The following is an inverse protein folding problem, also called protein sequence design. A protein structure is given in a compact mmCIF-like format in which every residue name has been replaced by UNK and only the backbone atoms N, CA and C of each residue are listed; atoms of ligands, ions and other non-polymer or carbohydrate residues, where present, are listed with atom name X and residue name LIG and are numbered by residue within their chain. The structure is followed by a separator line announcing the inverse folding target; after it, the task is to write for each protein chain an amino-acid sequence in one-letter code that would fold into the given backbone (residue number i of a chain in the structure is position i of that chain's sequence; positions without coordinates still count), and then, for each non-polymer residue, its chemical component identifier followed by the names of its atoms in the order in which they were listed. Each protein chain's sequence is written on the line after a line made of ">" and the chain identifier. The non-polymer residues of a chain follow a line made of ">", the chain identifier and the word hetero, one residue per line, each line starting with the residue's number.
data_IF_014475031576
#
_entry.id   IF_014475031576
#
_cell.length_a   1.000
_cell.length_b   1.000
_cell.length_c   1.000
_cell.angle_alpha   90.00
_cell.angle_beta   90.00
_cell.angle_gamma   90.00
#
_symmetry.space_group_name_H-M   'P 1'
#
loop_
_entity.id
_entity.type
_entity.pdbx_description
1 polymer ?
#
# COMPACT_ATOMS: atom_id res chain seq x y z
N UNK A 1 16.36 5.81 -15.87
CA UNK A 1 15.98 4.68 -14.92
C UNK A 1 15.83 5.16 -13.00
N UNK A 2 15.04 5.12 -12.37
CA UNK A 2 14.50 5.26 -11.02
C UNK A 2 15.51 4.02 -10.40
N UNK A 3 16.18 4.38 -10.09
CA UNK A 3 17.41 3.15 -9.51
C UNK A 3 17.03 2.90 -7.73
N UNK A 4 16.57 3.88 -7.23
CA UNK A 4 16.50 3.82 -5.81
C UNK A 4 14.87 3.78 -5.25
N UNK A 5 14.11 3.05 -6.37
CA UNK A 5 12.82 2.81 -5.94
C UNK A 5 12.30 1.81 -6.62
N UNK A 6 12.10 0.59 -6.13
CA UNK A 6 11.29 -0.33 -6.68
C UNK A 6 9.48 0.32 -6.89
N UNK A 7 9.13 -0.53 -7.70
CA UNK A 7 7.79 -0.52 -7.72
C UNK A 7 7.00 -2.29 -7.48
N UNK A 8 6.38 -2.22 -6.64
CA UNK A 8 5.87 -3.62 -5.74
C UNK A 8 4.45 -3.44 -6.24
N UNK A 9 4.06 -4.57 -6.94
CA UNK A 9 3.32 -4.84 -8.01
C UNK A 9 2.50 -6.43 -6.76
N UNK A 10 1.27 -6.22 -5.96
CA UNK A 10 0.33 -7.17 -5.78
C UNK A 10 0.01 -7.73 -6.39
N UNK A 11 0.03 -9.15 -7.37
CA UNK A 11 -1.10 -9.70 -8.10
C UNK A 11 -2.16 -10.83 -7.17
N UNK A 12 -3.11 -10.73 -7.35
CA UNK A 12 -4.23 -12.19 -7.39
C UNK A 12 -5.23 -11.70 -8.36
N UNK A 13 -5.10 -13.14 -8.89
CA UNK A 13 -5.90 -13.81 -9.94
C UNK A 13 -5.96 -12.69 -11.47
N UNK A 14 -5.34 -11.51 -11.37
CA UNK A 14 -5.73 -10.62 -12.12
C UNK A 14 -4.17 -10.51 -13.72
N UNK A 15 -3.97 -11.31 -13.88
CA UNK A 15 -2.89 -12.00 -14.65
C UNK A 15 -2.52 -10.72 -15.44
N UNK A 16 -3.56 -10.40 -16.51
CA UNK A 16 -3.26 -9.40 -17.89
C UNK A 16 -3.34 -8.31 -17.26
N UNK A 17 -3.81 -7.53 -16.24
CA UNK A 17 -3.91 -6.02 -15.69
C UNK A 17 -2.21 -6.22 -15.18
N UNK A 18 -1.55 -7.28 -14.44
CA UNK A 18 -0.03 -7.04 -14.10
C UNK A 18 0.90 -7.48 -14.76
N UNK A 19 0.78 -8.00 -16.17
CA UNK A 19 1.81 -8.04 -17.53
C UNK A 19 1.66 -6.64 -17.86
N UNK A 20 0.19 -5.92 -18.53
CA UNK A 20 0.12 -4.80 -18.45
C UNK A 20 0.82 -3.36 -17.86
N UNK A 21 1.12 -3.99 -16.82
CA UNK A 21 1.86 -2.78 -15.65
C UNK A 21 2.85 -3.44 -15.85
N UNK A 22 3.12 -4.46 -15.96
CA UNK A 22 4.92 -4.68 -15.98
C UNK A 22 5.29 -3.92 -17.36
N UNK A 23 4.45 -4.52 -18.06
CA UNK A 23 5.24 -3.55 -19.83
C UNK A 23 4.94 -2.17 -19.81
N UNK A 24 4.24 -1.50 -19.01
CA UNK A 24 4.54 0.00 -18.90
C UNK A 24 5.61 0.68 -18.24
N UNK A 25 5.76 0.01 -17.67
CA UNK A 25 7.51 0.72 -16.36
C UNK A 25 8.55 -0.22 -16.33
N UNK A 26 8.26 -1.00 -17.06
CA UNK A 26 10.02 -1.57 -17.49
C UNK A 26 10.70 -0.74 -18.27
N UNK A 27 11.88 -0.79 -18.00
CA UNK A 27 12.59 0.04 -18.57
C UNK A 27 13.34 1.67 -17.47
N UNK A 28 11.55 1.77 -16.75
CA UNK A 28 11.83 3.11 -16.38
C UNK A 28 12.10 3.10 -14.94
N UNK A 29 11.89 1.97 -14.10
CA UNK A 29 12.42 1.68 -12.35
C UNK A 29 12.35 0.04 -12.56
N UNK A 30 12.95 -0.38 -11.41
CA UNK A 30 12.71 -1.85 -10.74
C UNK A 30 11.48 -2.35 -10.77
N UNK A 31 11.17 -3.16 -10.93
CA UNK A 31 9.82 -4.11 -10.63
C UNK A 31 9.82 -5.49 -9.96
N UNK A 32 8.85 -5.98 -9.32
CA UNK A 32 8.73 -7.04 -8.06
C UNK A 32 7.73 -6.96 -8.14
N UNK A 33 6.53 -8.46 -8.67
CA UNK A 33 5.40 -9.01 -8.33
C UNK A 33 5.64 -9.88 -7.50
N UNK A 34 4.74 -9.81 -6.75
CA UNK A 34 4.38 -11.15 -5.56
C UNK A 34 2.62 -11.21 -5.88
N UNK A 35 3.32 -12.17 -6.25
CA UNK A 35 2.24 -13.43 -7.02
C UNK A 35 1.78 -14.26 -5.57
N UNK A 36 0.25 -13.72 -4.93
CA UNK A 36 -0.54 -14.39 -3.85
C UNK A 36 -1.50 -15.44 -4.26
N UNK A 37 -1.46 -15.46 -5.92
CA UNK A 37 -1.83 -16.96 -6.88
C UNK A 37 -1.63 -18.59 -6.60
N UNK A 38 -1.87 -18.77 -5.55
CA UNK A 38 -1.23 -20.15 -5.22
C UNK A 38 -2.01 -21.62 -6.47
N UNK A 39 -2.86 -20.65 -7.27
CA UNK A 39 -3.26 -21.43 -9.21
C UNK A 39 -2.24 -21.23 -9.87
N UNK A 40 -1.04 -20.61 -10.17
CA UNK A 40 -0.63 -20.47 -10.83
C UNK A 40 1.28 -20.66 -10.58
N UNK A 41 1.21 -21.56 -10.64
CA UNK A 41 2.80 -22.53 -9.88
C UNK A 41 4.17 -21.83 -10.77
N UNK A 42 3.84 -21.13 -11.63
CA UNK A 42 5.20 -20.81 -12.58
C UNK A 42 4.85 -19.29 -13.36
N UNK A 43 4.25 -18.38 -12.07
CA UNK A 43 4.25 -17.03 -12.76
C UNK A 43 5.65 -15.92 -13.44
N UNK A 44 6.06 -15.91 -14.53
CA UNK A 44 7.02 -15.47 -14.93
C UNK A 44 6.36 -14.34 -15.62
N UNK A 45 7.29 -13.00 -15.75
CA UNK A 45 6.82 -11.81 -16.60
C UNK A 45 8.41 -10.87 -16.52
N UNK A 46 8.47 -11.36 -18.26
CA UNK A 46 9.96 -10.14 -18.53
C UNK A 46 9.81 -8.64 -18.02
N UNK A 47 11.01 -8.67 -17.42
CA UNK A 47 11.19 -7.24 -17.01
C UNK A 47 10.63 -6.96 -15.45
N UNK A 48 10.28 -7.73 -14.49
CA UNK A 48 9.99 -7.98 -13.34
C UNK A 48 11.00 -9.34 -12.57
N UNK A 49 11.20 -8.68 -11.52
CA UNK A 49 11.46 -10.05 -10.33
C UNK A 49 9.93 -10.40 -9.99
N UNK A 50 9.52 -11.61 -9.91
CA UNK A 50 8.29 -12.10 -9.43
C UNK A 50 8.66 -13.27 -8.26
N UNK A 51 7.56 -13.18 -7.45
CA UNK A 51 7.71 -13.82 -6.24
C UNK A 51 6.59 -14.75 -5.98
N UNK A 52 6.72 -15.93 -6.32
CA UNK A 52 5.38 -17.31 -6.19
C UNK A 52 5.16 -17.47 -4.74
N UNK A 53 4.10 -17.14 -4.27
CA UNK A 53 3.56 -17.54 -2.80
C UNK A 53 2.68 -18.98 -2.87
N UNK A 54 3.56 -20.01 -2.14
CA UNK A 54 2.53 -21.11 -2.26
C UNK A 54 1.03 -21.00 -1.64
N UNK A 55 0.34 -20.18 -1.20
CA UNK A 55 -0.98 -19.97 -0.29
C UNK A 55 -1.32 -18.24 -0.66
N UNK A 56 -2.29 -17.65 -0.78
CA UNK A 56 -2.51 -16.48 -0.30
C UNK A 56 -1.92 -16.05 1.14
N UNK A 57 -1.27 -14.87 1.18
CA UNK A 57 -0.65 -14.07 1.73
C UNK A 57 -1.11 -13.20 2.84
N UNK A 58 -2.24 -12.42 1.49
CA UNK A 58 -3.09 -11.12 1.59
C UNK A 58 -1.94 -9.93 1.18
N UNK A 59 -2.99 -8.95 1.49
CA UNK A 59 -2.13 -7.70 1.42
C UNK A 59 -1.19 -7.51 2.43
N UNK A 60 -0.91 -8.08 2.94
CA UNK A 60 -0.09 -7.77 4.19
C UNK A 60 1.40 -7.91 3.82
N UNK A 61 1.63 -8.89 2.90
CA UNK A 61 2.87 -9.64 1.99
C UNK A 61 4.00 -8.33 1.40
N UNK A 62 3.50 -7.50 0.89
CA UNK A 62 3.76 -6.61 0.08
C UNK A 62 4.86 -5.64 1.56
N UNK A 63 4.27 -5.56 2.17
CA UNK A 63 5.01 -4.65 3.27
C UNK A 63 6.02 -5.70 3.98
N UNK A 64 5.94 -6.93 4.28
CA UNK A 64 6.65 -7.65 4.46
C UNK A 64 8.17 -7.71 3.54
N UNK A 65 7.20 -8.08 2.34
CA UNK A 65 8.32 -8.12 1.25
C UNK A 65 9.22 -6.49 1.35
N UNK A 66 8.56 -5.40 1.65
CA UNK A 66 9.57 -4.41 1.75
C UNK A 66 10.46 -3.89 3.00
N UNK A 67 10.05 -4.36 4.14
CA UNK A 67 10.25 -4.74 5.43
C UNK A 67 11.99 -5.09 4.90
N UNK A 68 12.23 -6.37 4.40
CA UNK A 68 13.41 -6.66 4.25
C UNK A 68 14.40 -6.14 2.74
N UNK A 69 14.21 -5.33 2.12
CA UNK A 69 14.84 -4.54 1.21
C UNK A 69 15.50 -3.57 1.77
N UNK A 70 16.87 -3.04 0.61
CA UNK A 70 17.86 -2.31 1.13
C UNK A 70 17.80 -0.84 0.04
N UNK A 71 16.92 -0.79 -0.59
CA UNK A 71 16.22 0.08 -1.32
C UNK A 71 15.71 1.54 -0.67
N UNK A 72 15.59 2.53 -0.67
CA UNK A 72 15.61 3.46 0.17
C UNK A 72 13.71 3.88 0.15
N UNK A 73 13.34 3.32 -1.23
CA UNK A 73 11.97 3.88 -1.88
C UNK A 73 11.43 2.79 -2.25
N UNK A 74 9.96 2.40 -2.09
CA UNK A 74 8.81 1.17 -2.22
C UNK A 74 7.97 2.41 -2.99
N UNK A 75 7.26 1.75 -4.07
CA UNK A 75 6.08 2.22 -4.38
C UNK A 75 5.29 1.07 -4.72
N UNK A 76 4.22 0.75 -3.87
CA UNK A 76 3.26 -0.35 -4.11
C UNK A 76 1.73 -0.14 -5.33
N UNK A 77 1.69 -1.30 -5.68
CA UNK A 77 1.08 -0.86 -6.88
C UNK A 77 -0.32 -1.87 -6.80
N UNK A 78 -1.23 -1.65 -6.43
CA UNK A 78 -2.79 -2.54 -6.92
C UNK A 78 -3.01 -3.32 -8.29
N UNK A 79 -3.18 -4.45 -8.43
CA UNK A 79 -3.28 -4.86 -10.00
C UNK A 79 -4.46 -4.35 -10.50
N UNK A 80 -5.45 -3.31 -10.37
CA UNK A 80 -7.01 -3.06 -10.69
C UNK A 80 -6.33 -1.40 -11.10
N UNK A 81 -5.07 -1.03 -10.49
CA UNK A 81 -5.02 0.41 -11.06
C UNK A 81 -4.04 1.15 -12.15
N UNK A 82 -4.08 2.06 -13.12
CA UNK A 82 -2.78 2.65 -14.19
C UNK A 82 -2.58 3.66 -13.92
N UNK A 83 -1.93 3.85 -12.91
CA UNK A 83 -1.24 4.99 -12.69
C UNK A 83 -0.57 5.37 -14.32
N UNK A 84 -0.44 7.10 -14.54
CA UNK A 84 0.62 7.14 -14.91
C UNK A 84 1.86 7.34 -14.49
N UNK A 85 3.01 7.15 -15.61
CA UNK A 85 4.63 7.68 -15.26
C UNK A 85 4.56 8.68 -14.39
N UNK A 86 3.65 10.06 -14.65
CA UNK A 86 3.93 11.16 -13.72
C UNK A 86 3.45 10.91 -12.47
N UNK A 87 2.39 10.17 -12.10
CA UNK A 87 1.76 9.45 -10.75
C UNK A 87 3.14 9.01 -10.10
N UNK A 88 3.74 7.72 -10.99
CA UNK A 88 4.72 7.32 -10.23
C UNK A 88 5.86 8.14 -9.27
N UNK A 89 6.05 9.24 -10.50
CA UNK A 89 7.28 10.40 -10.47
C UNK A 89 6.34 11.24 -9.03
N UNK A 90 5.58 11.59 -9.14
CA UNK A 90 5.25 12.59 -8.28
C UNK A 90 5.01 11.80 -6.64
N UNK A 91 4.73 10.55 -6.75
CA UNK A 91 4.19 9.68 -5.43
C UNK A 91 6.05 9.64 -4.95
N UNK A 92 7.14 9.55 -5.59
CA UNK A 92 8.37 9.34 -5.56
C UNK A 92 9.13 10.50 -4.72
N UNK A 93 8.88 12.22 -5.61
CA UNK A 93 9.32 13.08 -5.11
C UNK A 93 8.53 13.39 -3.73
N UNK A 94 7.42 13.20 -3.27
CA UNK A 94 6.90 13.60 -2.23
C UNK A 94 7.36 12.71 -1.29
N UNK A 95 7.31 11.58 -1.26
CA UNK A 95 7.86 10.66 -0.36
C UNK A 95 9.45 10.46 0.04
N UNK A 96 10.04 11.37 -1.13
CA UNK A 96 11.41 11.98 -0.15
C UNK A 96 11.56 13.25 0.37
N UNK A 97 10.67 13.67 -0.02
CA UNK A 97 10.58 15.00 1.05
C UNK A 97 9.80 14.60 1.99
N UNK A 98 9.34 13.65 2.56
CA UNK A 98 8.32 13.73 3.52
C UNK A 98 8.12 12.28 3.94
N UNK A 99 9.18 11.68 4.22
CA UNK A 99 10.12 9.98 4.43
C UNK A 99 9.54 9.29 5.67
N UNK A 100 9.20 10.13 6.13
CA UNK A 100 8.53 9.70 7.92
C UNK A 100 7.27 9.70 8.12
N UNK A 101 6.45 9.90 6.57
CA UNK A 101 4.84 9.15 6.42
C UNK A 101 4.81 8.46 5.21
N UNK A 102 3.27 7.90 5.11
CA UNK A 102 2.93 7.68 4.07
C UNK A 102 2.54 8.45 2.88
N UNK A 103 2.75 8.54 1.30
CA UNK A 103 2.46 9.11 0.55
C UNK A 103 0.89 8.11 -0.54
N UNK A 104 -0.05 8.52 -0.89
CA UNK A 104 -0.83 7.58 -1.37
C UNK A 104 -1.78 8.46 -2.65
N UNK A 105 -2.33 7.86 -2.93
CA UNK A 105 -3.31 8.95 -4.38
C UNK A 105 -4.53 8.77 -3.57
N UNK A 106 -4.64 7.63 -2.58
CA UNK A 106 -5.91 7.42 -2.24
C UNK A 106 -6.17 7.90 -0.51
N UNK A 107 -6.57 8.81 0.39
CA UNK A 107 -6.70 8.59 1.58
C UNK A 107 -7.94 8.95 2.57
N UNK A 108 -8.20 8.82 3.55
CA UNK A 108 -9.12 9.02 4.53
C UNK A 108 -9.23 9.34 5.98
N UNK A 109 -9.76 10.47 6.63
CA UNK A 109 -9.69 11.43 7.59
C UNK A 109 -11.08 10.96 8.52
N UNK A 110 -11.34 11.46 9.49
CA UNK A 110 -12.59 11.89 10.22
C UNK A 110 -12.81 10.23 11.41
N UNK A 111 -11.54 9.57 12.01
CA UNK A 111 -11.37 8.78 12.49
C UNK A 111 -12.58 9.01 13.41
N UNK A 112 -12.06 10.28 14.50
CA UNK A 112 -12.42 10.72 15.50
C UNK A 112 -14.21 10.93 15.50
N UNK A 113 -14.51 11.01 14.39
CA UNK A 113 -15.88 11.83 14.17
C UNK A 113 -16.92 10.64 13.62
N UNK A 114 -16.14 9.51 13.42
CA UNK A 114 -17.24 8.75 12.05
C UNK A 114 -17.06 7.09 13.45
N UNK A 115 -18.22 6.62 13.55
CA UNK A 115 -18.67 5.09 13.76
C UNK A 115 -18.21 3.62 12.86
N UNK A 116 -18.07 4.13 11.42
CA UNK A 116 -18.16 3.07 10.58
C UNK A 116 -16.83 3.88 9.47
N UNK A 117 -16.18 2.84 8.79
CA UNK A 117 -14.89 2.84 7.69
C UNK A 117 -15.97 3.92 6.42
N UNK A 118 -16.64 3.54 6.28
CA UNK A 118 -17.78 4.11 4.65
C UNK A 118 -18.61 5.85 4.94
N UNK A 119 -18.09 5.92 6.76
CA UNK A 119 -18.39 7.06 6.91
C UNK A 119 -17.51 7.99 6.82
N UNK A 120 -15.86 7.59 6.80
CA UNK A 120 -14.60 8.52 6.73
C UNK A 120 -14.67 9.25 5.88
N UNK A 121 -14.39 10.67 5.44
CA UNK A 121 -14.68 11.24 4.13
C UNK A 121 -12.92 11.18 3.25
N UNK A 122 -13.54 10.74 2.09
CA UNK A 122 -12.82 10.54 0.97
C UNK A 122 -11.65 11.23 0.31
N UNK A 123 -10.36 11.25 0.05
CA UNK A 123 -9.46 12.32 -0.95
C UNK A 123 -8.92 11.39 -2.01
N UNK A 124 -9.57 11.29 -3.05
CA UNK A 124 -9.26 10.55 -4.10
C UNK A 124 -8.36 11.27 -5.30
N UNK A 125 -6.84 11.45 -5.59
CA UNK A 125 -6.32 12.19 -6.34
C UNK A 125 -6.50 13.55 -6.03
N UNK A 126 -6.24 13.71 -4.93
CA UNK A 126 -6.23 15.24 -4.33
C UNK A 126 -5.23 15.37 -3.26
N UNK A 127 -4.54 16.58 -3.76
CA UNK A 127 -3.17 17.10 -2.65
C UNK A 127 -3.76 17.33 -1.50
N UNK A 128 -3.73 16.77 -0.23
CA UNK A 128 -4.17 16.97 0.71
C UNK A 128 -3.53 16.04 2.23
N UNK A 129 -2.97 16.48 3.42
CA UNK A 129 -2.97 15.85 4.68
C UNK A 129 -4.27 14.76 5.25
N UNK A 130 -4.15 13.39 5.65
CA UNK A 130 -5.06 12.20 5.69
C UNK A 130 -4.58 11.77 7.02
N UNK A 131 -5.46 11.47 7.57
CA UNK A 131 -5.07 10.23 8.83
C UNK A 131 -4.82 8.93 8.37
N UNK A 132 -5.61 8.56 6.84
CA UNK A 132 -5.22 7.04 6.15
C UNK A 132 -4.59 6.93 5.16
N UNK A 133 -3.84 6.77 4.50
CA UNK A 133 -2.86 6.01 3.68
C UNK A 133 -3.56 5.27 3.14
N UNK A 134 -4.65 5.01 1.80
CA UNK A 134 -5.36 3.70 1.72
C UNK A 134 -4.19 3.31 0.40
N UNK A 135 -4.23 1.94 0.45
CA UNK A 135 -3.96 1.01 -1.16
C UNK A 135 -4.13 1.36 -1.95
N UNK A 136 -4.40 1.21 -3.00
CA UNK A 136 -4.16 1.21 -4.43
C UNK A 136 -2.72 1.83 -5.18
N UNK A 137 -2.30 2.64 -5.01
CA UNK A 137 -0.80 3.16 -5.33
C UNK A 137 -0.24 4.27 -4.09
N UNK A 138 1.02 3.58 -3.43
CA UNK A 138 0.89 4.08 -2.45
C UNK A 138 2.51 4.18 -2.43
N UNK A 139 3.31 4.90 -1.91
CA UNK A 139 4.72 4.86 -1.53
C UNK A 139 5.19 4.89 -0.13
N UNK A 140 5.92 4.36 0.23
CA UNK A 140 6.77 4.71 1.39
C UNK A 140 8.52 4.36 1.78
N UNK A 141 8.43 4.85 2.52
CA UNK A 141 10.45 5.22 2.90
C UNK A 141 10.59 3.60 3.59
N UNK A 142 11.39 2.84 2.83
CA UNK A 142 11.98 1.54 3.41
C UNK A 142 12.43 1.52 4.89
N UNK A 143 13.79 2.43 5.22
CA UNK A 143 14.11 3.02 6.42
C UNK A 143 13.04 3.69 7.56
N UNK A 144 12.24 4.04 7.05
CA UNK A 144 10.93 4.01 8.32
C UNK A 144 9.99 3.42 8.45
N UNK A 145 9.92 2.20 7.33
CA UNK A 145 9.38 1.15 7.79
C UNK A 145 9.75 0.09 8.22
N UNK A 146 10.86 -0.06 8.16
CA UNK A 146 11.69 -0.98 9.37
C UNK A 146 11.90 -0.40 10.80
N UNK A 147 12.01 1.07 11.21
CA UNK A 147 11.50 1.53 12.51
C UNK A 147 10.12 0.76 13.15
N UNK A 148 8.97 0.68 12.06
CA UNK A 148 7.93 0.29 12.82
C UNK A 148 7.88 -0.98 12.88
N UNK A 149 8.25 -2.29 11.72
CA UNK A 149 8.21 -3.17 11.28
C UNK A 149 8.07 -4.13 12.68
N UNK A 150 9.33 -4.10 13.32
CA UNK A 150 8.91 -5.20 14.60
C UNK A 150 7.95 -4.82 15.63
N UNK A 151 7.66 -3.39 15.97
CA UNK A 151 7.69 -2.60 17.14
C UNK A 151 5.45 -3.17 16.90
N UNK A 152 5.36 -2.83 15.71
CA UNK A 152 3.80 -2.44 15.12
C UNK A 152 3.63 -3.93 14.02
N UNK A 153 3.88 -4.32 13.22
CA UNK A 153 3.86 -5.41 12.06
C UNK A 153 3.79 -6.65 12.44
N UNK A 154 5.23 -6.78 13.15
CA UNK A 154 5.52 -8.62 13.26
C UNK A 154 4.31 -9.09 14.10
N UNK A 155 4.17 -10.50 13.04
CA UNK A 155 3.06 -11.49 13.81
C UNK A 155 1.83 -10.55 13.82
N UNK A 156 1.71 -9.88 12.80
CA UNK A 156 0.28 -9.17 12.35
C UNK A 156 0.03 -10.35 10.84
N UNK A 157 -1.51 -10.54 11.62
CA UNK A 157 -2.19 -11.80 10.53
C UNK A 157 -3.29 -11.65 9.85
N UNK A 158 -3.85 -10.24 9.90
CA UNK A 158 -5.31 -10.03 9.09
C UNK A 158 -5.15 -10.38 7.78
N UNK A 159 -6.57 -10.66 7.46
CA UNK A 159 -6.90 -10.79 5.95
C UNK A 159 -6.62 -9.69 5.37
N UNK A 160 -6.97 -8.10 5.59
CA UNK A 160 -7.04 -6.96 4.98
C UNK A 160 -7.24 -5.84 6.22
N UNK A 161 -6.45 -4.76 5.49
CA UNK A 161 -6.98 -3.60 6.20
C UNK A 161 -5.22 -3.36 6.44
N UNK A 162 -4.18 -4.14 6.16
CA UNK A 162 -2.92 -3.69 5.92
C UNK A 162 -2.51 -2.50 5.73
N UNK A 163 -3.14 -1.77 5.02
CA UNK A 163 -2.64 -0.02 4.89
C UNK A 163 -3.43 0.62 6.07
N UNK A 164 -4.03 0.31 6.62
CA UNK A 164 -4.93 1.10 7.71
C UNK A 164 -3.98 0.93 8.66
N UNK A 165 -3.37 -0.61 9.55
CA UNK A 165 -2.44 -0.72 10.10
C UNK A 165 -1.56 0.05 10.12
N UNK A 166 -0.71 -0.33 8.71
CA UNK A 166 0.31 0.53 8.74
C UNK A 166 0.31 2.02 9.05
N UNK A 167 -0.59 2.91 8.29
CA UNK A 167 -1.05 4.13 8.55
C UNK A 167 -0.82 4.17 9.90
N UNK A 168 -1.76 3.48 10.85
CA UNK A 168 -2.27 3.64 12.34
C UNK A 168 -0.67 3.67 12.95
N UNK A 169 0.24 2.68 12.19
CA UNK A 169 1.26 2.47 12.91
C UNK A 169 2.68 3.81 12.61
N UNK A 170 2.78 4.05 11.59
CA UNK A 170 3.40 5.32 10.60
C UNK A 170 2.96 6.69 11.79
N UNK A 171 1.78 6.72 11.97
CA UNK A 171 0.76 7.81 12.48
C UNK A 171 1.40 8.18 14.08
N UNK A 172 1.07 7.24 14.65
CA UNK A 172 1.75 6.63 15.92
C UNK A 172 3.35 6.73 16.67
N UNK A 173 4.20 6.23 15.76
CA UNK A 173 5.33 6.49 15.84
C UNK A 173 5.85 7.85 15.45
N UNK A 174 5.54 7.97 14.32
CA UNK A 174 6.03 9.41 14.02
C UNK A 174 5.15 11.13 14.03
N UNK A 175 4.36 11.13 14.67
CA UNK A 175 3.26 11.71 15.10
C UNK A 175 3.13 12.78 13.73
N UNK A 176 2.91 12.39 12.65
CA UNK A 176 2.69 13.28 11.42
C UNK A 176 1.60 12.44 10.69
N UNK A 177 0.64 13.36 10.37
CA UNK A 177 -0.61 12.91 9.10
C UNK A 177 0.11 12.28 8.07
N UNK A 178 -0.28 11.75 7.22
CA UNK A 178 -0.02 11.23 5.86
C UNK A 178 -0.41 12.14 4.81
N UNK A 179 -0.38 11.92 3.30
CA UNK A 179 -0.46 12.79 2.28
C UNK A 179 -0.86 11.87 1.47
N UNK A 180 -2.22 12.19 0.35
CA UNK A 180 -2.34 12.70 -0.67
C UNK A 180 -1.69 12.93 -1.74
N UNK A 181 -1.79 12.92 -2.95
CA UNK A 181 -0.96 13.76 -3.96
C UNK A 181 -1.78 13.58 -5.27
N UNK A 182 -1.80 15.31 -5.62
CA UNK A 182 -3.09 15.45 -7.02
C UNK A 182 -2.62 14.33 -8.07
N UNK A 183 -3.06 13.74 -9.06
CA UNK A 183 -2.89 13.15 -10.03
C UNK A 183 -3.99 12.33 -10.65
N UNK A 184 -3.91 11.56 -11.75
CA UNK A 184 -4.82 11.17 -12.93
C UNK A 184 -3.99 9.61 -13.03
N UNK A 185 -5.41 9.19 -12.43
CA UNK A 185 -5.29 7.05 -12.74
C UNK A 185 -6.30 7.00 -13.19
N UNK A 186 -6.47 5.88 -13.79
CA UNK A 186 -7.20 4.91 -14.67
C UNK A 186 -7.55 3.63 -13.87
N UNK A 187 -8.92 3.08 -13.85
CA UNK A 187 -9.26 1.61 -12.59
C UNK A 187 -8.78 0.78 -13.97
N UNK A 188 -8.50 -0.21 -14.04
CA UNK A 188 -8.13 -1.30 -14.55
C UNK A 188 -9.66 -2.58 -14.55
N UNK A 189 -9.77 -3.05 -15.14
CA UNK A 189 -10.57 -4.30 -14.87
C UNK A 189 -10.75 -5.46 -13.48
N UNK A 190 -11.33 -5.06 -12.53
CA UNK A 190 -11.50 -5.86 -11.09
C UNK A 190 -11.98 -7.28 -11.88
N UNK A 191 -12.73 -7.61 -12.16
CA UNK A 191 -12.86 -9.10 -12.92
C UNK A 191 -13.81 -9.68 -11.39
N UNK A 192 -14.10 -10.60 -10.73
CA UNK A 192 -14.99 -10.82 -9.68
C UNK A 192 -14.67 -10.69 -8.43
N UNK A 193 -12.84 -10.66 -8.17
CA UNK A 193 -12.11 -10.81 -7.35
C UNK A 193 -11.46 -9.58 -6.42
N UNK A 194 -12.32 -8.56 -6.80
CA UNK A 194 -12.03 -7.16 -5.43
C UNK A 194 -12.53 -7.75 -4.47
N UNK A 195 -11.61 -7.30 -3.79
CA UNK A 195 -11.79 -7.11 -1.69
C UNK A 195 -12.80 -6.31 -1.74
N UNK A 196 -13.31 -5.52 -2.23
CA UNK A 196 -14.14 -4.20 -2.04
C UNK A 196 -15.84 -5.00 -2.51
N UNK A 197 -15.81 -5.62 -2.68
CA UNK A 197 -17.20 -6.38 -3.68
C UNK A 197 -17.56 -7.52 -1.96
N UNK A 198 -16.90 -7.79 -1.08
CA UNK A 198 -17.02 -8.59 -0.01
C UNK A 198 -17.43 -7.60 1.05
N UNK A 199 -18.93 -8.13 1.41
CA UNK A 199 -19.97 -7.70 2.09
C UNK A 199 -18.74 -7.21 3.61
N UNK A 200 -18.07 -7.81 4.17
CA UNK A 200 -17.29 -7.71 5.33
C UNK A 200 -16.32 -6.75 5.04
N UNK A 201 -15.90 -6.34 4.09
CA UNK A 201 -14.12 -5.36 4.00
C UNK A 201 -14.63 -4.19 4.64
N UNK A 202 -15.51 -3.83 4.48
CA UNK A 202 -15.48 -2.41 5.28
C UNK A 202 -15.45 -2.48 6.57
N UNK A 203 -16.63 -3.43 7.69
CA UNK A 203 -16.52 -3.79 8.73
C UNK A 203 -14.96 -4.29 9.21
N UNK A 204 -14.58 -5.01 8.61
CA UNK A 204 -13.16 -5.52 8.90
C UNK A 204 -11.93 -4.53 9.14
N UNK A 205 -12.04 -3.40 7.95
CA UNK A 205 -11.26 -2.36 7.92
C UNK A 205 -11.52 -1.29 9.04
N UNK A 206 -12.75 -1.21 9.68
CA UNK A 206 -13.13 -0.43 11.11
C UNK A 206 -12.88 -1.49 12.01
N UNK A 207 -13.16 -2.22 12.09
CA UNK A 207 -12.48 -3.49 13.24
C UNK A 207 -10.57 -3.29 13.67
N UNK A 208 -10.48 -2.78 12.56
CA UNK A 208 -8.44 -2.46 12.65
C UNK A 208 -8.13 -1.37 13.37
N UNK A 209 -9.37 -0.44 12.95
CA UNK A 209 -9.02 0.99 13.65
C UNK A 209 -9.03 0.74 14.96
N UNK A 210 -10.77 0.42 15.30
CA UNK A 210 -10.90 0.29 16.83
C UNK A 210 -9.83 -0.77 17.84
N UNK A 211 -9.37 -1.87 17.13
CA UNK A 211 -8.36 -2.79 17.84
C UNK A 211 -6.96 -2.14 17.83
N UNK A 212 -6.88 -1.05 16.98
CA UNK A 212 -5.47 -0.19 17.23
C UNK A 212 -4.92 0.10 18.45
N UNK A 213 -3.61 -0.70 18.71
CA UNK A 213 -3.12 -0.36 20.27
C UNK A 213 -1.57 0.28 20.04
N UNK A 214 -1.30 1.98 20.42
CA UNK A 214 0.07 2.22 20.51
C UNK A 214 0.57 0.63 21.55
N UNK A 215 1.93 0.23 21.15
CA UNK A 215 2.73 -0.17 21.74
C UNK A 215 3.47 0.58 22.88
N UNK A 216 3.32 1.94 22.77
CA UNK A 216 3.60 3.27 23.60
C UNK A 216 3.20 3.36 24.55
N UNK A 217 3.54 4.11 26.39
CA UNK A 217 2.68 4.07 27.10
C UNK A 217 2.30 5.38 26.65
N UNK A 218 1.08 6.35 26.74
CA UNK A 218 0.31 7.79 26.45
C UNK A 218 1.52 8.32 26.82
N UNK A 219 2.09 9.24 26.26
CA UNK A 219 2.81 10.67 27.20
C UNK A 219 1.64 10.95 28.44
N UNK A 220 2.03 11.48 29.66
CA UNK A 220 1.34 11.69 30.78
C UNK A 220 1.53 13.56 30.09
N UNK A 221 0.69 13.92 29.39
CA UNK A 221 0.86 15.34 29.28
C UNK A 221 0.88 16.46 30.61
#
# INVERSE_FOLDING_TARGET
>A
MLRDTLLVILNYKRYDNVVYQVNKFKGKLPIAVINNNPDIKLFQIEGAGVFNNSKNLWCIERWRYASTLSIPYVIFLDDDIDPSFHCIMRLRTEIEKTPDRLVSIYGRSGISECTRYEDLKSYWCVDAEVELAVGACLAVSVPHLKNIWDTYLKGWSFDRGDDIQVSLSMFDYYKKPHRTVKTEVRLLEEGDVGLNKDPAHFTKRWEVIRNFRSPFPASEN
#
